data_IF_058751787586
#
_entry.id   IF_058751787586
#
_cell.length_a   1.000
_cell.length_b   1.000
_cell.length_c   1.000
_cell.angle_alpha   90.00
_cell.angle_beta   90.00
_cell.angle_gamma   90.00
#
_symmetry.space_group_name_H-M   'P 1'
#
loop_
_entity.id
_entity.type
_entity.pdbx_description
1 polymer ?
#
# COMPACT_ATOMS: atom_id res chain seq x y z
N UNK A 1 -9.71 5.74 -3.29
CA UNK A 1 -9.10 4.30 -2.89
C UNK A 1 -7.86 3.97 -3.39
N UNK A 2 -6.95 3.61 -2.06
CA UNK A 2 -6.22 3.15 -2.16
C UNK A 2 -5.97 1.80 -1.97
N UNK A 3 -4.30 1.14 -2.44
CA UNK A 3 -3.83 0.02 -2.86
C UNK A 3 -2.75 -0.06 -2.22
N UNK A 4 -2.78 -1.72 -1.49
CA UNK A 4 -1.32 -2.01 -0.81
C UNK A 4 -1.22 -3.07 -1.50
N UNK A 5 -0.25 -3.45 -2.02
CA UNK A 5 0.27 -5.13 -2.32
C UNK A 5 1.41 -6.10 -2.06
N UNK A 6 1.34 -6.55 -1.20
CA UNK A 6 1.99 -7.47 -0.35
C UNK A 6 2.68 -8.39 -1.10
N UNK A 7 3.69 -8.42 -0.99
CA UNK A 7 5.27 -9.70 -1.78
C UNK A 7 5.89 -10.34 -0.55
N UNK A 8 6.80 -11.20 -1.00
CA UNK A 8 7.99 -12.02 0.27
C UNK A 8 8.57 -11.02 0.29
N UNK A 9 9.02 -9.94 -0.13
CA UNK A 9 9.92 -8.76 -0.08
C UNK A 9 9.84 -7.84 0.33
N UNK A 10 8.11 -7.17 0.94
CA UNK A 10 8.01 -5.99 1.10
C UNK A 10 6.20 -5.13 0.62
N UNK A 11 6.22 -4.52 0.67
CA UNK A 11 5.03 -3.93 0.59
C UNK A 11 5.01 -2.96 -0.29
N UNK A 12 4.35 -2.64 -1.52
CA UNK A 12 4.32 -1.84 -2.58
C UNK A 12 2.63 -0.12 -2.36
N UNK A 13 2.81 0.59 -1.94
CA UNK A 13 1.98 1.59 -1.80
C UNK A 13 1.44 2.31 -2.69
N UNK A 14 0.24 1.93 -2.99
CA UNK A 14 -0.03 3.13 -4.71
C UNK A 14 -1.33 3.72 -3.88
N UNK A 15 -1.47 5.34 -3.68
CA UNK A 15 -2.00 6.06 -3.67
C UNK A 15 -3.16 6.60 -4.39
N UNK A 16 -4.42 5.88 -4.56
CA UNK A 16 -5.78 6.53 -5.47
C UNK A 16 -5.90 8.35 -5.50
N UNK A 17 -5.84 8.45 -6.82
CA UNK A 17 -6.29 9.99 -7.04
C UNK A 17 -7.76 10.06 -7.39
N UNK A 18 -8.44 9.47 -7.15
CA UNK A 18 -9.87 9.98 -6.87
C UNK A 18 -10.54 9.66 -7.83
N UNK A 19 -9.57 9.27 -9.38
CA UNK A 19 -10.18 9.37 -10.89
C UNK A 19 -10.33 8.21 -11.65
N UNK A 20 -9.76 6.94 -10.66
CA UNK A 20 -9.14 5.53 -11.01
C UNK A 20 -8.00 5.32 -11.62
N UNK A 21 -6.98 6.47 -11.28
CA UNK A 21 -5.76 6.27 -11.49
C UNK A 21 -4.37 6.06 -10.00
N UNK A 22 -3.29 5.33 -10.02
CA UNK A 22 -2.57 5.85 -9.19
C UNK A 22 -1.75 6.18 -9.40
N UNK A 23 -1.09 7.02 -8.23
CA UNK A 23 0.61 7.39 -8.44
C UNK A 23 1.53 6.18 -7.88
N UNK A 24 2.88 6.63 -8.70
CA UNK A 24 4.01 6.18 -8.81
C UNK A 24 3.89 4.86 -6.65
N UNK A 25 3.83 4.02 -7.39
CA UNK A 25 4.29 2.75 -6.34
C UNK A 25 5.58 3.12 -5.10
N UNK A 26 5.36 3.19 -3.45
CA UNK A 26 6.12 3.63 -3.27
C UNK A 26 6.32 2.53 -2.34
N UNK A 27 7.79 1.79 -2.24
CA UNK A 27 8.04 -0.12 -2.09
C UNK A 27 8.43 0.11 -1.09
N UNK A 28 8.21 -0.10 -0.02
CA UNK A 28 8.63 -0.53 1.32
C UNK A 28 9.89 -1.90 1.43
N UNK A 29 10.65 -2.03 1.13
CA UNK A 29 11.71 -3.70 1.30
C UNK A 29 11.41 -4.02 3.00
N UNK A 30 10.59 -5.07 3.39
CA UNK A 30 10.54 -5.91 4.20
C UNK A 30 12.15 -6.94 4.50
N UNK A 31 13.07 -6.24 5.41
CA UNK A 31 13.91 -7.68 5.85
C UNK A 31 13.83 -8.91 6.19
N UNK A 32 13.05 -9.02 5.98
CA UNK A 32 12.16 -10.72 5.78
C UNK A 32 10.67 -11.22 4.93
N UNK A 33 10.52 -12.18 5.42
CA UNK A 33 9.25 -12.38 5.00
C UNK A 33 8.27 -12.27 6.10
N UNK A 34 7.06 -11.53 5.15
CA UNK A 34 5.76 -10.86 5.68
C UNK A 34 4.99 -12.02 6.57
N UNK A 35 4.71 -11.86 7.45
CA UNK A 35 3.38 -13.18 8.08
C UNK A 35 2.24 -12.38 7.86
N UNK A 36 2.29 -10.95 7.99
CA UNK A 36 0.71 -10.52 8.47
C UNK A 36 0.83 -9.23 7.56
N UNK A 37 -0.46 -8.47 7.51
CA UNK A 37 -0.35 -6.97 7.16
C UNK A 37 -1.59 -6.55 8.09
N UNK A 38 -2.00 -5.63 8.42
CA UNK A 38 -3.02 -4.37 8.98
C UNK A 38 -3.59 -3.43 7.39
N UNK A 39 -4.45 -3.02 7.51
CA UNK A 39 -5.37 -2.31 6.76
C UNK A 39 -6.17 -1.19 7.67
N UNK A 40 -5.40 -0.06 7.25
CA UNK A 40 -5.89 1.27 8.08
C UNK A 40 -6.26 2.35 6.51
N UNK A 41 -7.22 3.19 7.04
CA UNK A 41 -7.24 4.59 6.93
C UNK A 41 -5.73 5.32 6.73
N UNK A 42 -4.58 5.44 5.71
CA UNK A 42 -3.76 5.70 5.86
C UNK A 42 -3.45 7.54 5.89
N UNK A 43 -4.72 8.18 5.67
CA UNK A 43 -4.62 9.33 4.78
C UNK A 43 -5.65 10.30 5.90
N UNK A 44 -6.94 9.28 5.88
CA UNK A 44 -7.54 10.54 6.67
C UNK A 44 -8.75 10.17 5.84
N UNK A 45 -9.50 9.81 4.91
CA UNK A 45 -9.97 10.36 3.79
C UNK A 45 -11.17 9.52 4.41
N UNK A 46 -11.46 8.73 5.31
CA UNK A 46 -12.69 7.37 5.61
C UNK A 46 -13.05 6.78 4.89
N UNK A 47 -11.43 5.79 4.17
CA UNK A 47 -11.84 5.01 2.71
C UNK A 47 -10.61 3.77 3.05
#
# INVERSE_FOLDING_TARGET
PDLAVITNSGVSLLLGQGDGTFQTAFNLGAGGLLSSVGLGDFNGDGR
#
